data_IF_313452777854
#
_entry.id   IF_313452777854
#
_cell.length_a   1.000
_cell.length_b   1.000
_cell.length_c   1.000
_cell.angle_alpha   90.00
_cell.angle_beta   90.00
_cell.angle_gamma   90.00
#
_symmetry.space_group_name_H-M   'P 1'
#
loop_
_entity.id
_entity.type
_entity.pdbx_description
1 polymer ?
#
# COMPACT_ATOMS: atom_id res chain seq x y z
N UNK A 1 15.27 1.12 -1.86
CA UNK A 1 15.16 0.08 -0.75
C UNK A 1 16.00 -0.70 -0.73
N UNK A 2 15.94 -1.08 -2.10
CA UNK A 2 16.83 -2.50 -2.34
C UNK A 2 18.23 -2.31 -2.52
N UNK A 3 18.28 -1.41 -3.17
CA UNK A 3 19.53 -0.73 -3.40
C UNK A 3 20.08 -0.09 -2.47
N UNK A 4 19.69 0.41 -1.23
CA UNK A 4 20.00 0.60 0.44
C UNK A 4 20.44 -0.55 1.14
N UNK A 5 20.15 -2.03 0.16
CA UNK A 5 20.68 -3.06 1.48
C UNK A 5 19.78 -3.34 2.39
N UNK A 6 18.33 -2.84 1.93
CA UNK A 6 17.25 -3.23 2.79
C UNK A 6 16.56 -4.49 2.60
N UNK A 7 16.15 -5.44 3.29
CA UNK A 7 14.86 -6.52 2.73
C UNK A 7 13.79 -6.32 2.51
N UNK A 8 12.91 -6.22 1.52
CA UNK A 8 12.17 -5.99 0.61
C UNK A 8 10.95 -6.58 0.15
N UNK A 9 10.19 -6.94 0.80
CA UNK A 9 9.05 -8.56 0.35
C UNK A 9 7.75 -7.27 -0.50
N UNK A 10 7.32 -7.68 -1.92
CA UNK A 10 6.05 -6.85 -2.44
C UNK A 10 5.18 -7.95 -2.87
N UNK A 11 4.36 -7.37 -2.08
CA UNK A 11 3.08 -7.82 -3.05
C UNK A 11 1.93 -7.23 -3.76
N UNK A 12 1.78 -7.91 -4.93
CA UNK A 12 0.75 -7.39 -6.25
C UNK A 12 -0.52 -7.91 -5.73
N UNK A 13 -1.84 -7.11 -5.90
CA UNK A 13 -2.79 -7.52 -5.70
C UNK A 13 -3.89 -7.29 -7.20
N UNK A 14 -4.35 -7.97 -7.51
CA UNK A 14 -5.36 -7.43 -8.98
C UNK A 14 -6.85 -8.26 -8.95
N UNK A 15 -7.65 -8.45 -9.58
CA UNK A 15 -9.09 -8.79 -9.94
C UNK A 15 -8.52 -10.20 -10.67
N UNK A 16 -7.45 -9.82 -11.46
CA UNK A 16 -7.25 -11.11 -11.98
C UNK A 16 -5.73 -11.37 -12.79
N UNK A 17 -5.18 -12.35 -13.38
CA UNK A 17 -3.45 -12.67 -13.59
C UNK A 17 -3.48 -11.42 -14.73
N UNK A 18 -4.14 -11.41 -15.66
CA UNK A 18 -4.12 -10.09 -16.75
C UNK A 18 -3.85 -8.55 -16.38
N UNK A 19 -4.84 -8.40 -15.37
CA UNK A 19 -4.54 -7.32 -14.31
C UNK A 19 -3.32 -6.76 -13.73
N UNK A 20 -2.77 -7.55 -13.25
CA UNK A 20 -1.64 -8.14 -12.57
C UNK A 20 -0.32 -6.61 -13.29
N UNK A 21 -0.21 -5.92 -12.72
CA UNK A 21 0.76 -5.03 -13.53
C UNK A 21 2.29 -4.78 -12.84
N UNK A 22 3.19 -4.82 -13.48
CA UNK A 22 4.69 -3.90 -13.32
C UNK A 22 5.28 -5.25 -12.44
N UNK A 23 4.57 -6.92 -12.22
CA UNK A 23 5.18 -8.06 -11.79
C UNK A 23 6.82 -8.24 -12.10
N UNK A 24 6.81 -8.04 -13.59
CA UNK A 24 8.71 -8.19 -14.03
C UNK A 24 9.39 -7.33 -13.70
N UNK A 25 8.70 -6.15 -13.43
CA UNK A 25 9.74 -5.07 -13.25
C UNK A 25 10.37 -5.41 -11.17
N UNK A 26 9.06 -5.81 -10.88
CA UNK A 26 9.39 -6.10 -9.27
C UNK A 26 10.61 -7.31 -9.81
N UNK A 27 10.39 -7.99 -9.98
CA UNK A 27 10.95 -9.41 -10.16
C UNK A 27 12.36 -9.19 -10.41
N UNK A 28 12.87 -7.97 -11.45
CA UNK A 28 14.35 -7.67 -11.48
C UNK A 28 14.65 -6.63 -10.38
N UNK A 29 14.34 -6.00 -9.72
CA UNK A 29 14.75 -5.32 -8.62
C UNK A 29 15.07 -6.56 -7.44
N UNK A 30 14.08 -7.21 -7.41
CA UNK A 30 13.65 -8.17 -6.29
C UNK A 30 14.84 -9.24 -6.30
N UNK A 31 14.89 -9.58 -7.73
CA UNK A 31 16.15 -10.66 -7.86
C UNK A 31 15.41 -12.39 -7.26
N UNK A 32 13.99 -11.91 -7.31
CA UNK A 32 12.77 -13.23 -7.48
C UNK A 32 11.44 -12.89 -7.60
N UNK A 33 10.63 -13.22 -7.48
CA UNK A 33 9.05 -12.63 -8.04
C UNK A 33 8.38 -12.36 -6.82
N UNK A 34 7.80 -11.28 -6.85
CA UNK A 34 6.59 -10.97 -5.83
C UNK A 34 5.82 -11.90 -5.29
N UNK A 35 5.09 -11.77 -4.27
CA UNK A 35 3.85 -12.15 -4.02
C UNK A 35 2.64 -12.07 -4.62
N UNK A 36 1.86 -12.42 -5.36
CA UNK A 36 0.58 -12.12 -6.13
C UNK A 36 -0.41 -12.83 -5.73
N UNK A 37 -1.69 -11.99 -5.22
CA UNK A 37 -3.15 -12.25 -5.31
C UNK A 37 -3.62 -11.43 -6.26
N UNK A 38 -4.53 -12.91 -6.97
CA UNK A 38 -5.72 -12.89 -7.68
C UNK A 38 -7.37 -12.79 -6.92
N UNK A 39 -8.09 -11.94 -7.07
CA UNK A 39 -9.93 -12.08 -6.89
C UNK A 39 -10.43 -13.42 -6.73
N UNK A 40 -10.02 -13.67 -8.17
CA UNK A 40 -10.28 -14.78 -8.98
C UNK A 40 -9.62 -16.12 -9.15
N UNK A 41 -8.40 -15.86 -8.21
CA UNK A 41 -7.23 -17.00 -8.00
C UNK A 41 -6.80 -17.25 -9.70
N UNK A 42 -6.85 -16.68 -10.23
CA UNK A 42 -6.48 -17.11 -11.62
C UNK A 42 -4.69 -16.99 -11.27
N UNK A 43 -4.18 -16.35 -10.99
CA UNK A 43 -2.52 -16.58 -10.31
C UNK A 43 -2.21 -15.83 -9.03
N UNK A 44 -1.16 -16.93 -8.15
CA UNK A 44 -0.65 -16.56 -7.17
C UNK A 44 -1.54 -17.06 -5.96
N UNK A 45 -2.18 -16.34 -4.97
CA UNK A 45 -2.98 -15.95 -3.89
C UNK A 45 -4.23 -16.11 -4.14
N UNK A 46 -5.48 -17.08 -4.15
CA UNK A 46 -6.71 -16.74 -4.93
C UNK A 46 -7.73 -16.09 -3.04
N UNK A 47 -7.54 -14.61 -4.09
CA UNK A 47 -8.64 -13.56 -2.89
C UNK A 47 -7.31 -12.30 -2.59
N UNK A 48 -7.73 -11.50 -1.37
CA UNK A 48 -6.98 -10.47 -1.58
C UNK A 48 -5.66 -9.92 -0.95
N UNK A 49 -5.06 -9.49 -1.65
CA UNK A 49 -3.79 -9.38 -1.38
C UNK A 49 -3.41 -9.13 0.31
N UNK A 50 -4.54 -8.59 1.13
CA UNK A 50 -4.15 -8.53 2.70
C UNK A 50 -4.32 -9.57 3.25
N UNK A 51 -4.63 -10.15 2.72
CA UNK A 51 -4.54 -11.86 3.28
C UNK A 51 -2.66 -12.63 2.97
N UNK A 52 -2.84 -12.33 1.78
CA UNK A 52 -0.94 -12.61 1.99
C UNK A 52 -0.22 -11.83 2.69
N UNK A 53 -0.52 -10.57 2.75
CA UNK A 53 0.73 -9.63 3.58
C UNK A 53 -0.01 -9.82 5.14
N UNK A 54 -1.27 -10.59 5.40
CA UNK A 54 -1.36 -11.00 6.58
C UNK A 54 -0.80 -11.98 7.15
N UNK A 55 -0.48 -13.28 6.13
CA UNK A 55 0.29 -14.40 6.59
C UNK A 55 1.62 -14.02 6.54
N UNK A 56 2.31 -12.85 5.88
CA UNK A 56 3.82 -12.59 6.01
C UNK A 56 4.35 -12.45 7.66
N UNK A 57 2.86 -11.09 7.68
CA UNK A 57 3.31 -10.42 8.88
C UNK A 57 3.46 -11.65 10.40
N UNK A 58 2.95 -12.91 9.90
CA UNK A 58 2.77 -13.86 11.07
C UNK A 58 3.98 -14.71 10.96
N UNK A 59 4.89 -14.60 9.84
CA UNK A 59 5.89 -15.36 9.63
C UNK A 59 7.21 -14.58 9.93
N UNK A 60 7.09 -13.51 9.76
CA UNK A 60 8.53 -12.73 9.54
C UNK A 60 8.32 -11.26 10.10
N UNK A 61 9.47 -10.41 10.80
CA UNK A 61 9.10 -9.50 11.32
C UNK A 61 9.42 -8.84 10.21
N UNK A 62 8.65 -7.41 10.62
CA UNK A 62 8.84 -6.35 9.30
C UNK A 62 8.48 -4.77 10.17
N UNK A 63 9.47 -4.32 9.87
CA UNK A 63 9.79 -2.61 10.42
C UNK A 63 8.74 -1.71 10.05
N UNK A 64 8.43 -1.83 9.02
CA UNK A 64 7.78 -0.98 7.57
C UNK A 64 7.14 -1.59 7.07
N UNK A 65 5.51 -1.24 6.83
CA UNK A 65 4.64 -1.55 5.54
C UNK A 65 4.54 -0.45 4.88
N UNK A 66 4.12 -0.12 3.63
CA UNK A 66 3.81 0.51 2.89
C UNK A 66 2.88 0.18 1.43
N UNK A 67 1.83 0.95 1.60
CA UNK A 67 0.86 0.40 0.53
C UNK A 67 0.46 1.65 -0.05
N UNK A 68 -0.11 1.33 -1.45
CA UNK A 68 -0.70 2.35 -2.12
C UNK A 68 -2.27 1.55 -3.03
N UNK A 69 -3.42 1.77 -3.36
CA UNK A 69 -4.88 1.21 -3.79
C UNK A 69 -5.86 1.72 -3.45
N UNK A 70 -6.81 0.49 -3.69
CA UNK A 70 -8.16 1.06 -3.23
C UNK A 70 -8.64 1.50 -1.27
N UNK A 71 -8.92 2.36 -1.93
CA UNK A 71 -9.11 2.88 -0.03
C UNK A 71 -9.60 2.14 0.80
N UNK A 72 -10.42 0.97 0.77
CA UNK A 72 -11.06 -0.05 1.83
C UNK A 72 -9.81 -1.41 1.51
N UNK A 73 -8.85 -1.78 0.81
CA UNK A 73 -7.97 -2.69 1.10
C UNK A 73 -7.22 -1.24 1.96
N UNK A 74 -6.36 -0.42 1.43
CA UNK A 74 -5.70 0.12 2.94
C UNK A 74 -6.12 0.02 4.31
N UNK A 75 -7.21 0.70 4.34
CA UNK A 75 -7.71 0.79 5.65
C UNK A 75 -8.19 -0.56 6.33
N UNK A 76 -8.29 -1.90 5.75
CA UNK A 76 -8.04 -3.27 6.14
C UNK A 76 -6.69 -3.19 6.17
N UNK A 77 -5.19 -2.65 5.88
CA UNK A 77 -4.18 -2.94 5.79
C UNK A 77 -3.66 -2.67 6.71
N UNK A 78 -3.82 -0.81 6.93
CA UNK A 78 -3.94 -0.16 8.69
C UNK A 78 -4.83 -1.01 9.66
N UNK A 79 -5.48 -1.80 9.74
CA UNK A 79 -6.44 -2.34 10.91
C UNK A 79 -5.47 -3.89 11.42
N UNK A 80 -4.85 -4.48 10.23
CA UNK A 80 -3.47 -5.28 10.51
C UNK A 80 -2.40 -5.04 10.55
N UNK A 81 -2.27 -3.89 10.70
CA UNK A 81 -0.77 -3.51 10.79
C UNK A 81 -0.81 -2.99 12.44
N UNK A 82 -1.86 -2.09 12.29
CA UNK A 82 -2.11 -1.38 13.90
C UNK A 82 -2.07 -2.33 15.09
N UNK A 83 -2.76 -3.49 14.62
CA UNK A 83 -3.16 -4.79 15.59
C UNK A 83 -1.58 -5.77 16.12
N UNK A 84 -0.75 -4.87 15.37
CA UNK A 84 0.76 -5.88 15.18
C UNK A 84 1.73 -4.83 15.56
N UNK A 85 1.07 -3.48 15.68
CA UNK A 85 1.99 -2.26 15.99
C UNK A 85 3.30 -2.07 15.37
N UNK A 86 3.03 -2.27 13.46
CA UNK A 86 3.71 -2.04 12.67
C UNK A 86 3.58 -0.69 11.90
N UNK A 87 4.45 0.29 12.05
CA UNK A 87 4.61 0.90 11.08
C UNK A 87 4.05 1.41 9.76
N UNK A 88 3.21 1.98 9.49
CA UNK A 88 2.34 2.01 8.05
C UNK A 88 1.98 3.30 7.45
N UNK A 89 3.06 3.14 6.03
CA UNK A 89 2.97 4.22 5.23
C UNK A 89 1.86 4.35 4.28
N UNK A 90 1.18 5.06 3.96
CA UNK A 90 -0.42 4.76 2.98
C UNK A 90 0.17 6.22 1.90
N UNK A 91 0.14 5.59 0.52
CA UNK A 91 -0.01 6.58 -0.47
C UNK A 91 -1.44 6.86 -1.18
N UNK A 92 -1.95 7.83 -0.88
CA UNK A 92 -3.45 8.20 -0.80
C UNK A 92 -3.56 9.19 -2.08
N UNK A 93 -3.85 8.46 -3.08
CA UNK A 93 -4.59 9.11 -4.18
C UNK A 93 -6.06 10.17 -4.14
N UNK A 94 -5.86 10.92 -4.40
CA UNK A 94 -7.04 11.89 -4.53
C UNK A 94 -7.25 12.65 -5.53
N UNK A 95 -8.90 12.97 -5.92
CA UNK A 95 -8.32 14.32 -7.34
C UNK A 95 -7.86 15.14 -7.18
N UNK A 96 -6.86 15.88 -7.89
CA UNK A 96 -6.41 17.11 -7.96
C UNK A 96 -6.68 17.85 -9.27
N UNK A 97 -7.04 19.23 -9.01
CA UNK A 97 -7.38 20.25 -9.98
C UNK A 97 -6.29 20.51 -10.11
N UNK A 98 -5.49 21.78 -9.00
CA UNK A 98 -4.86 22.43 -9.24
C UNK A 98 -3.38 21.90 -8.99
N UNK A 99 -3.07 20.70 -8.03
CA UNK A 99 -1.88 20.42 -7.98
C UNK A 99 -1.24 21.12 -6.57
N UNK A 100 -1.21 22.36 -6.63
CA UNK A 100 -0.38 23.23 -6.07
C UNK A 100 -0.82 23.62 -4.59
N UNK A 101 -2.02 22.86 -3.73
CA UNK A 101 -3.00 23.53 -2.50
C UNK A 101 -3.48 24.50 -2.32
N UNK A 102 -3.71 25.04 -3.89
CA UNK A 102 -5.04 26.25 -3.53
C UNK A 102 -6.06 25.64 -3.94
N UNK A 103 -6.55 24.67 -3.77
CA UNK A 103 -8.29 24.19 -4.08
C UNK A 103 -8.75 23.82 -3.40
N UNK A 104 -8.27 22.73 -2.69
CA UNK A 104 -8.76 21.82 -1.48
C UNK A 104 -9.16 20.66 -2.06
N UNK A 105 -9.14 20.16 -3.11
CA UNK A 105 -9.87 19.05 -3.84
C UNK A 105 -9.19 17.95 -3.80
N UNK A 106 -7.93 18.01 -2.81
CA UNK A 106 -7.31 16.70 -2.97
C UNK A 106 -6.95 16.61 -1.37
N UNK A 107 -7.92 17.16 -0.59
CA UNK A 107 -8.02 17.02 1.10
C UNK A 107 -8.10 15.60 1.68
N UNK A 108 -7.23 15.70 2.74
CA UNK A 108 -7.20 13.90 3.60
C UNK A 108 -7.53 14.76 4.87
N UNK A 109 -8.34 14.13 5.70
CA UNK A 109 -8.45 14.17 6.88
C UNK A 109 -7.78 13.73 7.76
N UNK A 110 -7.12 14.14 8.45
CA UNK A 110 -5.84 13.60 9.54
C UNK A 110 -6.41 14.10 11.24
N UNK A 111 -5.77 13.64 12.12
CA UNK A 111 -5.62 13.48 13.49
C UNK A 111 -5.09 14.99 13.49
N UNK A 112 -4.52 15.95 12.94
CA UNK A 112 -3.59 16.54 12.94
C UNK A 112 -4.20 17.91 12.25
N UNK A 113 -5.34 17.42 11.87
CA UNK A 113 -6.56 18.05 10.66
C UNK A 113 -6.47 17.92 9.01
N UNK A 114 -7.13 18.78 8.43
CA UNK A 114 -6.90 18.70 7.16
C UNK A 114 -5.57 18.71 6.85
N UNK A 115 -5.01 17.74 5.77
CA UNK A 115 -4.45 17.80 4.67
C UNK A 115 -4.30 17.53 3.40
N UNK A 116 -3.46 18.26 2.28
CA UNK A 116 -3.74 17.84 0.65
C UNK A 116 -2.48 17.33 0.16
N UNK A 117 -2.92 15.77 -0.50
CA UNK A 117 -2.39 14.98 -1.22
C UNK A 117 -0.98 15.57 -1.80
N UNK A 118 -1.75 16.80 -2.93
CA UNK A 118 -0.35 17.29 -3.41
C UNK A 118 0.26 18.36 -3.11
N UNK A 119 0.46 18.40 -1.88
CA UNK A 119 1.27 19.33 -0.91
C UNK A 119 2.10 18.74 -0.03
N UNK A 120 1.16 18.04 0.75
CA UNK A 120 1.64 17.39 2.28
C UNK A 120 2.02 15.91 2.17
N UNK A 121 1.48 15.39 0.98
CA UNK A 121 1.80 14.20 0.90
C UNK A 121 2.06 13.81 -0.56
N UNK A 122 1.94 12.96 -1.17
CA UNK A 122 1.25 11.42 -1.23
C UNK A 122 0.79 10.59 -0.25
N UNK A 123 2.48 10.81 0.59
CA UNK A 123 2.55 9.35 1.37
C UNK A 123 2.24 9.79 2.95
N UNK A 124 1.00 9.37 3.60
CA UNK A 124 0.82 9.46 4.85
C UNK A 124 1.25 8.78 5.61
N UNK A 125 1.16 9.01 7.15
CA UNK A 125 1.35 7.81 8.24
C UNK A 125 0.19 7.36 8.47
N UNK A 126 -0.51 5.91 8.33
CA UNK A 126 -1.78 5.77 8.60
C UNK A 126 -2.77 6.12 9.69
N UNK A 127 -1.78 5.75 11.08
CA UNK A 127 -1.90 6.26 12.54
C UNK A 127 -2.42 7.74 12.32
N UNK A 128 -1.94 8.74 11.56
CA UNK A 128 -2.80 9.77 11.45
C UNK A 128 -3.49 10.09 10.80
N UNK A 129 -4.13 9.07 9.82
CA UNK A 129 -5.34 8.98 8.68
C UNK A 129 -6.54 8.82 9.48
N UNK A 130 -7.81 9.85 9.43
CA UNK A 130 -9.01 9.73 9.83
C UNK A 130 -9.71 8.74 8.00
N UNK A 131 -10.26 7.79 8.51
CA UNK A 131 -10.86 6.93 7.62
C UNK A 131 -12.69 7.43 7.21
#
# INVERSE_FOLDING_TARGET
>A
LVSAGKEVDVVLGAQTKDALVAREAYTAVLGREPYCATDDGTYGYHGFCTGVVNELLQTKPYDLVACCGPEPMMKSLCDITSAKNIPTAISLEKRMACGIGACLSCVVATTEGFKRSCVDGPVFDAAKVVW
#
